data_IF_907026378167
#
_entry.id   IF_907026378167
#
_cell.length_a   1.000
_cell.length_b   1.000
_cell.length_c   1.000
_cell.angle_alpha   90.00
_cell.angle_beta   90.00
_cell.angle_gamma   90.00
#
_symmetry.space_group_name_H-M   'P 1'
#
loop_
_entity.id
_entity.type
_entity.pdbx_description
1 polymer ?
#
# COMPACT_ATOMS: atom_id res chain seq x y z
N UNK A 1 22.86 -1.31 19.17
CA UNK A 1 22.49 -2.25 17.91
C UNK A 1 23.17 -0.89 16.68
N UNK A 2 23.45 -0.94 15.76
CA UNK A 2 23.40 0.30 14.87
C UNK A 2 22.64 0.50 13.88
N UNK A 3 21.41 1.43 14.04
CA UNK A 3 20.29 1.04 12.55
C UNK A 3 21.13 1.43 11.54
N UNK A 4 20.41 0.50 10.68
CA UNK A 4 20.48 0.35 9.26
C UNK A 4 20.37 1.58 8.15
N UNK A 5 21.16 2.47 7.36
CA UNK A 5 20.42 3.20 6.69
C UNK A 5 19.19 2.97 6.01
N UNK A 6 18.20 3.92 6.41
CA UNK A 6 17.59 4.25 5.60
C UNK A 6 17.54 4.27 3.56
N UNK A 7 16.94 2.93 3.10
CA UNK A 7 17.19 2.82 1.71
C UNK A 7 16.57 3.52 1.21
N UNK A 8 16.39 4.41 0.33
CA UNK A 8 15.30 4.11 -0.72
C UNK A 8 14.77 2.48 -1.53
N UNK A 9 14.46 2.13 -0.90
CA UNK A 9 14.25 0.45 -1.75
C UNK A 9 13.91 0.51 -3.07
N UNK A 10 14.99 0.17 -3.69
CA UNK A 10 15.06 -0.16 -5.28
C UNK A 10 13.51 -1.28 -5.60
N UNK A 11 13.67 -1.52 -4.79
CA UNK A 11 12.57 -3.14 -4.64
C UNK A 11 11.59 -2.36 -3.85
N UNK A 12 10.41 -3.09 -3.90
CA UNK A 12 8.77 -2.89 -3.13
C UNK A 12 8.96 -3.91 -2.27
N UNK A 13 9.55 -4.85 -2.00
CA UNK A 13 10.14 -6.65 -1.34
C UNK A 13 8.85 -6.38 0.09
N UNK A 14 9.78 -5.11 0.45
CA UNK A 14 9.03 -4.84 1.73
C UNK A 14 7.76 -4.72 2.25
N UNK A 15 6.50 -4.86 1.49
CA UNK A 15 5.39 -4.57 1.62
C UNK A 15 4.89 -5.86 1.49
N UNK A 16 5.28 -7.10 0.90
CA UNK A 16 5.41 -8.58 0.94
C UNK A 16 4.97 -8.78 2.50
N UNK A 17 4.16 -9.93 2.30
CA UNK A 17 3.46 -10.52 3.41
C UNK A 17 1.67 -10.39 3.67
N UNK A 18 1.58 -10.79 4.84
CA UNK A 18 -0.16 -10.94 5.87
C UNK A 18 0.29 -9.22 6.43
N UNK A 19 -0.53 -8.47 6.63
CA UNK A 19 -1.50 -7.62 7.13
C UNK A 19 -2.35 -7.31 7.68
N UNK A 20 -2.65 -7.17 9.07
CA UNK A 20 -4.15 -7.19 9.67
C UNK A 20 -4.45 -5.04 10.42
N UNK A 21 -5.16 -4.82 10.03
CA UNK A 21 -5.60 -3.76 11.01
C UNK A 21 -6.32 -4.39 12.01
N UNK A 22 -6.07 -3.47 13.06
CA UNK A 22 -6.99 -3.53 14.49
C UNK A 22 -7.13 -2.06 14.80
N UNK A 23 -8.19 -2.22 15.28
CA UNK A 23 -9.07 -0.73 16.16
C UNK A 23 -8.03 -0.20 17.70
N UNK A 24 -7.28 -1.83 18.02
CA UNK A 24 -6.31 -1.17 19.23
C UNK A 24 -5.18 -2.70 18.77
N UNK A 25 -3.88 -2.15 19.54
CA UNK A 25 -2.91 -3.02 19.41
C UNK A 25 -3.42 -4.21 20.38
N UNK A 26 -3.31 -5.58 19.44
CA UNK A 26 -3.38 -6.87 20.37
C UNK A 26 -5.10 -7.07 20.38
N UNK A 27 -5.85 -5.82 19.96
CA UNK A 27 -7.48 -6.39 19.78
C UNK A 27 -7.33 -6.97 18.59
N UNK A 28 -9.08 -6.91 18.43
CA UNK A 28 -9.28 -7.99 17.47
C UNK A 28 -9.58 -7.82 15.58
N UNK A 29 -8.82 -8.54 14.81
CA UNK A 29 -8.50 -7.59 13.54
C UNK A 29 -9.76 -7.55 12.96
N UNK A 30 -10.27 -6.14 12.48
CA UNK A 30 -10.89 -5.77 11.67
C UNK A 30 -10.73 -5.32 9.97
N UNK A 31 -9.78 -5.63 9.38
CA UNK A 31 -9.34 -5.94 8.38
C UNK A 31 -8.07 -6.22 8.15
N UNK A 32 -7.71 -6.69 6.55
CA UNK A 32 -6.73 -7.54 6.20
C UNK A 32 -6.41 -7.11 5.07
N UNK A 33 -5.08 -7.49 4.70
CA UNK A 33 -4.14 -7.49 2.97
C UNK A 33 -3.23 -8.13 3.12
N UNK A 34 -3.35 -9.16 2.46
CA UNK A 34 -1.95 -9.48 1.46
C UNK A 34 -1.56 -9.54 0.24
N UNK A 35 -0.07 -9.42 0.52
CA UNK A 35 0.43 -9.32 -0.84
C UNK A 35 1.44 -9.92 -0.87
N UNK A 36 0.90 -11.12 -1.90
CA UNK A 36 1.81 -12.09 -1.87
C UNK A 36 2.43 -12.17 -3.67
N UNK A 37 3.96 -12.84 -3.79
CA UNK A 37 3.37 -13.17 -5.31
C UNK A 37 3.20 -13.54 -6.03
N UNK A 38 2.45 -13.31 -6.99
CA UNK A 38 1.76 -13.80 -8.15
C UNK A 38 1.86 -15.14 -8.78
N UNK A 39 0.67 -15.77 -8.72
CA UNK A 39 1.60 -17.06 -8.99
C UNK A 39 2.19 -17.65 -10.38
N UNK A 40 1.47 -16.73 -11.35
CA UNK A 40 1.54 -17.13 -12.77
C UNK A 40 2.69 -16.33 -12.80
N UNK A 41 2.76 -14.93 -12.76
CA UNK A 41 3.88 -13.70 -13.05
C UNK A 41 4.35 -13.32 -11.84
N UNK A 42 5.74 -13.72 -11.34
CA UNK A 42 6.67 -13.75 -9.89
C UNK A 42 7.12 -12.22 -9.75
N UNK A 43 7.01 -11.56 -11.28
CA UNK A 43 7.57 -10.22 -11.10
C UNK A 43 6.62 -8.93 -10.59
N UNK A 44 5.45 -9.41 -9.73
CA UNK A 44 4.10 -8.74 -9.40
C UNK A 44 3.78 -9.20 -8.21
N UNK A 45 3.87 -8.61 -7.02
CA UNK A 45 2.95 -8.85 -5.47
C UNK A 45 1.48 -8.25 -5.83
N UNK A 46 0.69 -8.89 -5.59
CA UNK A 46 -0.51 -8.79 -6.21
C UNK A 46 -1.41 -9.46 -4.46
N UNK A 47 -3.11 -8.00 -4.60
CA UNK A 47 -3.61 -8.66 -2.72
C UNK A 47 -4.53 -7.78 -3.09
N UNK A 48 -5.17 -7.73 -2.04
CA UNK A 48 -6.78 -7.02 -1.72
C UNK A 48 -6.62 -6.86 -0.13
N UNK A 49 -6.90 -5.75 -0.16
CA UNK A 49 -7.44 -5.27 1.19
C UNK A 49 -8.81 -5.00 1.50
N UNK A 50 -9.39 -5.90 2.70
CA UNK A 50 -10.64 -6.29 2.83
C UNK A 50 -11.08 -5.62 4.44
N UNK A 51 -11.99 -4.84 5.06
CA UNK A 51 -12.18 -4.61 6.35
C UNK A 51 -13.10 -6.21 6.60
N UNK A 52 -12.49 -6.45 7.68
CA UNK A 52 -13.71 -7.41 8.19
C UNK A 52 -15.28 -6.83 9.00
N UNK A 53 -15.39 -5.88 9.33
CA UNK A 53 -16.57 -4.85 9.78
C UNK A 53 -16.89 -4.06 9.08
N UNK A 54 -18.53 -3.77 8.64
CA UNK A 54 -18.76 -2.23 8.37
C UNK A 54 -19.92 -2.60 7.69
N UNK A 55 -20.84 -1.65 8.01
CA UNK A 55 -22.04 -1.33 7.12
C UNK A 55 -22.21 -0.02 6.38
N UNK A 56 -22.12 0.32 5.26
CA UNK A 56 -21.87 -0.54 4.09
C UNK A 56 -20.55 -1.37 4.30
N UNK A 57 -20.58 -2.33 3.58
CA UNK A 57 -19.19 -2.92 3.78
C UNK A 57 -17.94 -2.18 3.57
N UNK A 58 -16.76 -2.09 4.07
CA UNK A 58 -15.82 -1.15 3.08
C UNK A 58 -14.84 -1.42 2.16
N UNK A 59 -15.06 -0.95 1.02
CA UNK A 59 -14.48 -1.32 -0.26
C UNK A 59 -13.63 -2.00 -0.52
N UNK A 60 -13.38 -3.11 -0.69
CA UNK A 60 -12.71 -3.71 -1.57
C UNK A 60 -11.46 -2.87 -2.05
N UNK A 61 -9.78 -3.47 -1.83
CA UNK A 61 -9.20 -2.34 -2.48
C UNK A 61 -8.09 -3.25 -2.93
N UNK A 62 -8.11 -3.50 -4.73
CA UNK A 62 -6.98 -4.38 -4.91
C UNK A 62 -5.83 -3.43 -5.06
N UNK A 63 -5.00 -4.59 -5.20
CA UNK A 63 -3.21 -3.67 -5.03
C UNK A 63 -2.85 -4.72 -5.53
N UNK A 64 -1.67 -4.25 -6.34
CA UNK A 64 -1.06 -5.07 -7.48
C UNK A 64 0.94 -3.80 -7.98
N UNK A 65 1.44 -4.28 -7.40
CA UNK A 65 3.00 -3.49 -7.36
C UNK A 65 3.54 -4.29 -7.98
N UNK A 66 4.23 -4.07 -9.13
CA UNK A 66 5.70 -4.11 -9.76
C UNK A 66 6.63 -4.38 -8.48
N UNK A 67 7.70 -5.98 -8.86
CA UNK A 67 8.27 -5.80 -7.69
C UNK A 67 9.57 -5.22 -7.81
N UNK A 68 9.97 -4.76 -8.72
CA UNK A 68 10.85 -3.79 -9.38
C UNK A 68 10.63 -2.10 -8.52
N UNK A 69 9.35 -1.74 -7.50
CA UNK A 69 8.71 -0.94 -7.35
C UNK A 69 8.68 0.23 -8.13
N UNK A 70 8.57 -0.31 -9.32
CA UNK A 70 8.17 0.83 -10.70
C UNK A 70 6.61 1.37 -10.94
N UNK A 71 6.03 0.36 -10.04
CA UNK A 71 4.36 0.76 -10.90
C UNK A 71 3.33 0.13 -9.90
N UNK A 72 2.21 0.85 -9.26
CA UNK A 72 0.98 0.24 -8.53
C UNK A 72 0.01 0.49 -9.34
N UNK A 73 -0.44 -0.58 -9.58
CA UNK A 73 -1.82 -0.72 -9.72
C UNK A 73 -2.71 -0.76 -8.36
N UNK A 74 -3.92 0.38 -8.51
CA UNK A 74 -4.91 0.32 -7.48
C UNK A 74 -6.30 0.38 -7.82
N UNK A 75 -7.03 -0.34 -7.27
CA UNK A 75 -8.79 -0.31 -8.05
C UNK A 75 -9.35 -0.65 -6.56
N UNK A 76 -10.87 0.52 -6.54
CA UNK A 76 -11.61 0.50 -5.91
C UNK A 76 -12.99 -0.15 -6.44
N UNK A 77 -13.16 -1.21 -6.47
CA UNK A 77 -14.73 -1.87 -6.92
C UNK A 77 -15.46 -1.40 -6.36
N UNK A 78 -16.42 0.04 -7.09
CA UNK A 78 -17.66 0.46 -6.72
C UNK A 78 -18.75 -0.57 -6.41
N UNK A 79 -19.36 -1.19 -5.28
CA UNK A 79 -20.83 -2.07 -6.11
C UNK A 79 -21.69 -1.13 -6.86
N UNK A 80 -22.13 -2.20 -7.38
CA UNK A 80 -22.96 -1.67 -8.58
C UNK A 80 -22.42 -0.99 -9.91
N UNK A 81 -21.53 -1.02 -10.18
CA UNK A 81 -20.72 -0.35 -11.48
C UNK A 81 -19.82 -1.10 -12.33
N UNK A 82 -20.96 -1.37 -13.49
CA UNK A 82 -20.13 -2.50 -14.23
C UNK A 82 -19.41 -1.89 -15.27
N UNK A 83 -19.13 -0.73 -15.39
CA UNK A 83 -18.08 0.22 -16.41
C UNK A 83 -16.91 -0.60 -16.42
N UNK A 84 -16.54 -0.80 -17.77
CA UNK A 84 -15.58 -1.46 -18.51
C UNK A 84 -13.86 -0.79 -17.14
N UNK A 85 -14.55 0.63 -17.55
CA UNK A 85 -13.50 1.44 -17.11
C UNK A 85 -12.88 1.36 -15.40
N UNK A 86 -14.08 1.38 -14.77
CA UNK A 86 -13.88 0.95 -13.09
C UNK A 86 -13.39 -0.57 -13.08
N UNK A 87 -13.26 -1.60 -14.36
CA UNK A 87 -12.77 -2.76 -13.71
C UNK A 87 -11.30 -2.77 -13.86
N UNK A 88 -10.19 -1.30 -14.46
CA UNK A 88 -9.01 -1.39 -14.67
C UNK A 88 -8.53 -0.49 -13.65
N UNK A 89 -7.54 -1.44 -13.13
CA UNK A 89 -6.47 -0.56 -11.89
C UNK A 89 -6.26 0.57 -12.86
N UNK A 90 -6.33 1.16 -11.71
CA UNK A 90 -5.97 2.82 -11.80
C UNK A 90 -4.29 3.14 -11.50
N UNK A 91 -3.65 3.08 -12.46
CA UNK A 91 -1.81 2.86 -12.91
C UNK A 91 -0.93 4.31 -11.99
N UNK A 92 -0.06 4.06 -11.08
CA UNK A 92 0.50 4.95 -10.87
C UNK A 92 2.12 4.47 -10.92
N UNK A 93 2.87 5.46 -11.19
CA UNK A 93 4.26 5.85 -11.44
C UNK A 93 4.98 6.41 -10.42
N UNK A 94 6.11 5.07 -9.80
CA UNK A 94 7.01 5.66 -9.05
C UNK A 94 7.81 6.86 -9.15
N UNK A 95 7.59 7.63 -7.81
CA UNK A 95 8.64 9.10 -7.57
C UNK A 95 9.84 8.89 -6.43
N UNK A 96 10.74 8.55 -6.81
CA UNK A 96 11.73 8.14 -6.18
C UNK A 96 11.85 9.33 -4.96
N UNK A 97 12.01 10.28 -5.79
CA UNK A 97 12.48 11.81 -4.88
C UNK A 97 11.81 12.47 -3.74
N UNK A 98 9.88 11.87 -4.21
CA UNK A 98 9.31 12.16 -2.96
C UNK A 98 9.14 11.11 -2.29
N UNK A 99 9.78 9.73 -2.16
CA UNK A 99 9.67 8.59 -1.21
C UNK A 99 11.03 9.11 -0.86
N UNK A 100 11.94 9.81 -0.90
CA UNK A 100 13.11 9.80 -0.41
C UNK A 100 13.40 11.19 0.52
N UNK A 101 12.41 12.32 0.16
CA UNK A 101 11.72 13.39 1.61
C UNK A 101 11.21 12.94 1.95
N UNK A 102 10.71 11.60 1.91
CA UNK A 102 9.37 10.90 3.39
C UNK A 102 9.96 9.85 4.34
N UNK A 103 11.69 9.57 3.36
CA UNK A 103 12.31 8.53 4.53
C UNK A 103 12.21 8.83 6.35
N UNK A 104 11.85 8.09 6.96
CA UNK A 104 11.92 8.23 8.44
C UNK A 104 13.34 8.62 8.49
N UNK A 105 13.37 9.03 9.65
CA UNK A 105 15.16 9.43 10.21
C UNK A 105 15.29 7.64 11.30
N UNK A 106 14.48 7.23 11.64
CA UNK A 106 14.51 5.92 12.51
C UNK A 106 14.70 5.19 11.62
N UNK A 107 15.23 4.74 10.46
CA UNK A 107 15.01 3.54 9.90
C UNK A 107 13.67 3.48 8.85
N UNK A 108 13.42 2.26 8.02
CA UNK A 108 12.08 1.79 7.25
C UNK A 108 12.36 1.92 5.81
N UNK A 109 11.31 1.73 5.47
CA UNK A 109 10.88 1.63 3.75
C UNK A 109 10.04 2.78 3.65
N UNK A 110 9.87 3.72 2.46
CA UNK A 110 9.11 4.54 1.84
C UNK A 110 8.96 4.32 0.52
N UNK A 111 7.82 4.25 -0.21
CA UNK A 111 7.94 4.55 -1.68
C UNK A 111 6.37 5.47 -1.57
N UNK A 112 7.10 6.04 -3.16
CA UNK A 112 5.84 7.05 -3.63
C UNK A 112 5.68 6.90 -4.77
N UNK A 113 3.98 7.17 -4.74
CA UNK A 113 3.50 6.77 -6.61
C UNK A 113 2.95 7.81 -7.19
N UNK A 114 2.58 8.44 -8.07
CA UNK A 114 1.31 8.97 -8.48
C UNK A 114 1.07 8.87 -10.04
N UNK A 115 -0.23 9.43 -10.34
CA UNK A 115 -0.94 9.02 -12.14
C UNK A 115 -0.19 10.65 -12.51
N UNK A 116 0.04 10.24 -13.44
CA UNK A 116 0.83 11.50 -14.87
C UNK A 116 -0.04 13.41 -14.35
N UNK A 117 0.58 13.86 -14.03
CA UNK A 117 -0.02 14.97 -14.06
C UNK A 117 -0.94 15.11 -12.44
N UNK A 118 -0.72 14.20 -11.77
CA UNK A 118 -1.53 14.22 -10.55
C UNK A 118 -0.73 15.51 -9.53
N UNK A 119 -1.32 15.82 -8.54
CA UNK A 119 -0.88 16.56 -7.61
C UNK A 119 -0.36 15.87 -6.37
N UNK A 120 -1.32 14.89 -6.00
CA UNK A 120 -1.72 13.72 -5.03
C UNK A 120 -0.59 12.63 -5.06
N UNK A 121 -0.56 12.23 -4.13
CA UNK A 121 0.56 11.27 -4.48
C UNK A 121 -0.03 9.92 -3.11
N UNK A 122 0.47 8.43 -3.63
CA UNK A 122 0.13 7.29 -3.37
C UNK A 122 1.61 7.33 -2.31
N UNK A 123 1.17 7.20 -1.13
CA UNK A 123 2.74 6.82 0.18
C UNK A 123 2.29 5.41 0.79
N UNK A 124 3.09 4.33 0.71
CA UNK A 124 3.35 3.42 0.70
C UNK A 124 4.60 3.51 1.80
N UNK A 125 4.39 3.15 3.25
CA UNK A 125 5.41 3.15 4.35
C UNK A 125 5.64 1.68 4.91
N UNK A 126 6.48 1.03 5.32
CA UNK A 126 6.75 -0.06 6.23
C UNK A 126 7.97 0.91 7.15
N UNK A 127 7.43 0.49 8.38
CA UNK A 127 8.37 0.84 9.45
C UNK A 127 8.31 -0.33 10.70
N UNK A 128 9.17 -1.39 11.00
CA UNK A 128 9.24 -2.23 12.04
C UNK A 128 8.27 -3.21 11.32
N UNK A 129 7.27 -3.32 12.11
CA UNK A 129 6.23 -4.51 11.87
C UNK A 129 4.56 -3.85 11.37
N UNK A 130 4.82 -2.61 10.93
CA UNK A 130 3.37 -1.89 10.41
C UNK A 130 3.70 -1.23 9.17
N UNK A 131 2.53 -1.46 8.23
CA UNK A 131 2.23 -1.06 6.83
C UNK A 131 1.41 -0.30 6.72
N UNK A 132 1.84 1.19 6.28
CA UNK A 132 0.32 1.99 5.44
C UNK A 132 0.43 2.27 4.56
N UNK A 133 -0.93 2.35 3.79
CA UNK A 133 -0.79 3.02 2.48
C UNK A 133 -2.17 4.30 2.51
N UNK A 134 -1.25 5.52 2.04
CA UNK A 134 -2.14 6.66 2.50
C UNK A 134 -2.11 7.39 1.01
N UNK A 135 -3.35 8.12 0.43
CA UNK A 135 -3.18 9.30 0.00
C UNK A 135 -2.47 10.43 0.32
N UNK A 136 -1.53 11.18 0.15
CA UNK A 136 -1.16 12.72 0.25
C UNK A 136 -1.86 13.46 -0.80
N UNK A 137 -2.34 14.68 -0.24
CA UNK A 137 -2.51 16.31 -1.31
C UNK A 137 -1.40 16.61 -1.60
N UNK A 138 -1.49 17.31 -2.05
CA UNK A 138 -0.66 18.14 -2.93
C UNK A 138 -0.09 19.49 -1.74
N UNK A 139 -0.82 19.43 -0.76
CA UNK A 139 -0.35 20.32 0.60
C UNK A 139 0.50 19.65 1.94
N UNK A 140 0.82 17.95 1.51
CA UNK A 140 1.05 17.05 2.15
C UNK A 140 0.61 16.61 3.37
N UNK A 141 -0.61 16.73 3.02
CA UNK A 141 -1.68 16.42 4.18
C UNK A 141 -2.41 14.69 3.75
N UNK A 142 -2.54 13.76 4.87
CA UNK A 142 -3.52 12.58 4.21
C UNK A 142 -4.53 12.94 3.89
N UNK A 143 -5.20 12.45 2.99
CA UNK A 143 -6.06 12.79 2.24
C UNK A 143 -6.92 11.38 2.45
N UNK A 144 -6.75 10.50 2.34
CA UNK A 144 -7.00 9.08 2.20
C UNK A 144 -5.99 8.23 2.75
N UNK A 145 -6.53 7.37 3.96
CA UNK A 145 -5.99 6.13 4.47
C UNK A 145 -6.39 4.88 3.73
N UNK A 146 -5.79 4.18 3.52
CA UNK A 146 -6.07 3.33 2.28
C UNK A 146 -6.45 1.99 3.15
N UNK A 147 -4.68 1.52 3.58
CA UNK A 147 -4.52 0.22 4.98
C UNK A 147 -3.66 1.07 5.90
N UNK A 148 -3.80 0.59 7.03
CA UNK A 148 -2.44 0.75 8.30
C UNK A 148 -3.19 -0.43 9.36
N UNK A 149 -1.72 -1.32 9.09
CA UNK A 149 -1.81 -2.09 9.63
C UNK A 149 -0.74 -3.29 9.61
N UNK A 150 -0.34 -3.89 10.68
CA UNK A 150 0.86 -4.88 11.86
C UNK A 150 0.76 -6.42 10.78
N UNK A 151 2.13 -6.85 11.11
CA UNK A 151 2.32 -7.99 10.14
C UNK A 151 1.50 -9.06 10.89
N UNK A 152 0.79 -9.90 10.37
CA UNK A 152 0.13 -11.39 10.70
C UNK A 152 0.94 -12.53 10.28
N UNK A 153 1.54 -12.59 9.30
CA UNK A 153 2.79 -13.85 9.67
C UNK A 153 2.94 -14.88 8.81
N UNK A 154 2.04 -14.14 7.05
CA UNK A 154 2.79 -15.14 6.19
C UNK A 154 3.54 -14.67 5.41
N UNK A 155 4.73 -15.01 4.83
CA UNK A 155 5.69 -14.53 4.45
C UNK A 155 6.08 -16.27 3.56
#
# INVERSE_FOLDING_TARGET
>A
MPLAPAMAADDIDFVRGCWATRATPGGPVDGFLRLLPDRERGDRLEGHAVAAYGDPPPVRLDLSFARDGSALGLRRPAPGYEALDARLPSRYLRLPQVGAALLPRAGGHVAAYAQEDAKDWIVVKAYDERLTIQQIDAEGRVAVTYFDGERDGCD
#
